data_IF_848984387598
#
_entry.id   IF_848984387598
#
_cell.length_a   1.000
_cell.length_b   1.000
_cell.length_c   1.000
_cell.angle_alpha   90.00
_cell.angle_beta   90.00
_cell.angle_gamma   90.00
#
_symmetry.space_group_name_H-M   'P 1'
#
loop_
_entity.id
_entity.type
_entity.pdbx_description
1 polymer ?
#
# COMPACT_ATOMS: atom_id res chain seq x y z
N UNK A 1 27.80 13.01 -36.75
CA UNK A 1 27.42 11.92 -36.30
C UNK A 1 28.39 11.27 -34.60
N UNK A 2 28.07 11.68 -33.83
CA UNK A 2 28.73 11.49 -32.49
C UNK A 2 28.68 10.36 -31.90
N UNK A 3 29.59 9.74 -31.55
CA UNK A 3 29.78 8.19 -30.79
C UNK A 3 28.18 8.16 -29.53
N UNK A 4 27.78 9.00 -29.75
CA UNK A 4 26.47 9.22 -28.35
C UNK A 4 25.33 8.32 -29.05
N UNK A 5 24.77 8.73 -30.42
CA UNK A 5 23.84 7.90 -30.51
C UNK A 5 23.90 6.82 -31.21
N UNK A 6 25.27 6.33 -31.30
CA UNK A 6 25.39 4.58 -31.74
C UNK A 6 24.86 3.53 -30.24
N UNK A 7 25.28 4.73 -29.14
CA UNK A 7 25.00 4.03 -27.84
C UNK A 7 23.68 3.87 -27.28
N UNK A 8 22.51 4.97 -28.30
CA UNK A 8 21.09 4.82 -27.78
C UNK A 8 20.55 3.95 -29.00
N UNK A 9 20.90 3.69 -30.06
CA UNK A 9 20.20 2.70 -31.20
C UNK A 9 20.72 1.06 -30.36
N UNK A 10 21.21 1.04 -29.35
CA UNK A 10 21.56 -0.28 -29.21
C UNK A 10 20.68 -0.53 -27.86
N UNK A 11 20.76 0.51 -27.29
CA UNK A 11 20.39 -0.02 -25.67
C UNK A 11 18.63 0.29 -25.88
N UNK A 12 18.20 1.02 -26.36
CA UNK A 12 16.74 1.14 -26.50
C UNK A 12 16.48 -0.72 -27.07
N UNK A 13 16.59 -1.37 -27.90
CA UNK A 13 16.28 -2.59 -27.93
C UNK A 13 16.47 -3.76 -27.08
N UNK A 14 17.37 -3.90 -26.39
CA UNK A 14 18.02 -4.24 -25.18
C UNK A 14 16.66 -3.99 -23.80
N UNK A 15 16.77 -2.59 -23.73
CA UNK A 15 15.94 -2.22 -22.90
C UNK A 15 14.18 -2.39 -23.00
N UNK A 16 14.03 -2.17 -24.13
CA UNK A 16 12.66 -2.74 -24.39
C UNK A 16 12.67 -4.40 -24.35
N UNK A 17 12.80 -5.25 -25.42
CA UNK A 17 13.39 -6.89 -24.55
C UNK A 17 13.36 -7.37 -23.17
N UNK A 18 14.23 -6.36 -22.34
CA UNK A 18 14.36 -6.54 -20.96
C UNK A 18 13.02 -6.19 -20.06
N UNK A 19 12.40 -5.08 -20.74
CA UNK A 19 11.00 -4.76 -20.23
C UNK A 19 10.11 -5.46 -20.63
N UNK A 20 9.72 -6.35 -21.68
CA UNK A 20 8.77 -7.18 -22.29
C UNK A 20 9.07 -8.60 -21.69
N UNK A 21 10.16 -9.11 -20.91
CA UNK A 21 11.34 -10.50 -20.71
C UNK A 21 10.33 -10.38 -19.19
N UNK A 22 10.99 -8.94 -18.41
CA UNK A 22 9.97 -9.03 -17.20
C UNK A 22 9.04 -8.56 -16.70
N UNK A 23 7.74 -8.42 -17.76
CA UNK A 23 6.64 -7.80 -17.26
C UNK A 23 5.88 -8.62 -17.10
N UNK A 24 6.31 -10.24 -18.05
CA UNK A 24 5.66 -11.55 -17.54
C UNK A 24 6.01 -11.78 -16.38
N UNK A 25 6.93 -11.62 -15.49
CA UNK A 25 7.59 -11.77 -14.43
C UNK A 25 6.71 -10.59 -13.16
N UNK A 26 6.86 -9.41 -13.45
CA UNK A 26 6.51 -8.77 -12.25
C UNK A 26 4.33 -8.72 -12.45
N UNK A 27 3.41 -9.44 -13.30
CA UNK A 27 2.28 -9.70 -13.36
C UNK A 27 2.35 -11.06 -12.08
N UNK A 28 3.40 -11.90 -12.05
CA UNK A 28 3.26 -12.94 -11.29
C UNK A 28 3.62 -12.45 -9.90
N UNK A 29 4.45 -11.69 -9.82
CA UNK A 29 4.10 -10.84 -8.31
C UNK A 29 2.77 -10.15 -7.54
N UNK A 30 2.36 -9.95 -8.76
CA UNK A 30 0.73 -9.13 -8.69
C UNK A 30 -0.22 -10.09 -8.22
N UNK A 31 -0.01 -11.33 -8.87
CA UNK A 31 -1.35 -12.89 -8.91
C UNK A 31 -0.14 -13.51 -7.43
N UNK A 32 0.77 -13.33 -6.86
CA UNK A 32 1.07 -13.74 -5.69
C UNK A 32 1.01 -12.98 -4.53
N UNK A 33 0.66 -11.75 -4.28
CA UNK A 33 0.35 -10.93 -3.81
C UNK A 33 -1.48 -10.65 -3.70
N UNK A 34 -2.30 -10.54 -4.26
CA UNK A 34 -3.83 -10.38 -4.38
C UNK A 34 -4.81 -12.16 -4.13
N UNK A 35 -3.47 -13.25 -3.81
CA UNK A 35 -4.71 -14.69 -3.45
C UNK A 35 -5.46 -14.38 -2.24
N UNK A 36 -5.57 -13.41 -1.36
CA UNK A 36 -6.44 -13.76 0.15
C UNK A 36 -6.69 -12.73 0.98
N UNK A 37 -7.29 -11.87 -0.66
CA UNK A 37 -8.66 -10.59 0.19
C UNK A 37 -9.73 -11.02 -1.09
N UNK A 38 -10.80 -11.35 -0.27
CA UNK A 38 -11.75 -11.64 -0.80
C UNK A 38 -12.73 -10.16 -0.55
N UNK A 39 -11.79 -9.12 -1.40
CA UNK A 39 -12.77 -7.87 -1.96
C UNK A 39 -13.88 -8.26 -2.89
N UNK A 40 -15.50 -7.82 -2.56
CA UNK A 40 -16.32 -7.72 -3.53
C UNK A 40 -16.41 -6.65 -4.06
N UNK A 41 -15.40 -7.37 -5.26
CA UNK A 41 -15.10 -6.16 -6.42
C UNK A 41 -16.44 -6.05 -6.64
N UNK A 42 -16.54 -4.68 -7.12
CA UNK A 42 -17.96 -3.86 -7.41
C UNK A 42 -16.95 -3.82 -9.10
N UNK A 43 -17.90 -4.86 -9.69
CA UNK A 43 -17.34 -5.00 -10.80
C UNK A 43 -17.90 -3.97 -12.12
N UNK A 44 -17.03 -3.42 -12.40
CA UNK A 44 -16.91 -2.38 -13.67
C UNK A 44 -17.34 -3.34 -14.83
N UNK A 45 -16.64 -4.03 -14.70
CA UNK A 45 -16.97 -4.95 -16.59
C UNK A 45 -18.17 -4.73 -16.87
N UNK A 46 -19.36 -4.12 -16.41
CA UNK A 46 -20.32 -4.91 -17.65
C UNK A 46 -19.70 -4.96 -18.96
N UNK A 47 -19.67 -6.16 -19.64
CA UNK A 47 -19.17 -6.40 -20.75
C UNK A 47 -21.19 -6.42 -21.50
N UNK A 48 -21.63 -5.13 -21.90
CA UNK A 48 -22.49 -4.77 -22.54
C UNK A 48 -23.23 -5.41 -23.37
N UNK A 49 -23.93 -6.77 -22.93
CA UNK A 49 -24.69 -7.68 -23.96
C UNK A 49 -25.47 -6.60 -24.98
N UNK A 50 -25.22 -6.71 -25.88
CA UNK A 50 -25.50 -5.30 -27.02
C UNK A 50 -27.21 -5.68 -27.37
N UNK A 51 -27.85 -7.16 -26.71
CA UNK A 51 -29.26 -7.29 -27.35
C UNK A 51 -30.34 -6.83 -26.10
N UNK A 52 -29.31 -6.93 -24.66
CA UNK A 52 -30.53 -5.87 -23.66
C UNK A 52 -30.70 -4.41 -23.35
N UNK A 53 -31.73 -4.11 -23.37
CA UNK A 53 -32.42 -2.76 -23.12
C UNK A 53 -31.82 -1.97 -21.26
N UNK A 54 -31.51 -1.03 -21.62
CA UNK A 54 -30.73 -0.59 -20.03
C UNK A 54 -30.42 0.77 -20.15
N UNK A 55 -30.48 1.74 -18.96
CA UNK A 55 -29.61 2.89 -18.72
C UNK A 55 -28.61 2.01 -18.33
N UNK A 56 -27.87 3.49 -18.62
CA UNK A 56 -26.59 3.31 -18.06
C UNK A 56 -25.74 4.39 -17.40
N UNK A 57 -25.40 4.85 -16.81
CA UNK A 57 -24.36 5.89 -15.83
C UNK A 57 -22.97 5.69 -16.10
N UNK A 58 -22.62 6.81 -16.35
CA UNK A 58 -21.37 7.43 -16.32
C UNK A 58 -20.60 8.91 -15.62
N UNK A 59 -19.83 8.80 -14.70
CA UNK A 59 -19.49 9.91 -13.78
C UNK A 59 -18.30 10.15 -14.54
N UNK A 60 -17.80 11.24 -14.80
CA UNK A 60 -16.88 11.37 -15.20
C UNK A 60 -16.46 12.95 -14.80
N UNK A 61 -14.87 12.88 -14.04
CA UNK A 61 -14.09 13.76 -13.16
C UNK A 61 -13.49 14.69 -14.47
N UNK A 62 -13.52 16.04 -14.22
CA UNK A 62 -12.95 16.96 -15.17
C UNK A 62 -11.69 17.04 -15.27
N UNK A 63 -11.09 16.44 -14.04
CA UNK A 63 -9.27 15.87 -14.27
C UNK A 63 -9.33 14.90 -14.48
N UNK A 64 -8.45 14.16 -15.64
CA UNK A 64 -7.72 12.36 -15.81
C UNK A 64 -7.79 12.00 -13.99
N UNK A 65 -7.24 12.75 -13.67
CA UNK A 65 -6.17 12.02 -12.11
C UNK A 65 -7.53 11.96 -11.28
N UNK A 66 -8.90 12.70 -10.98
CA UNK A 66 -9.48 13.19 -10.09
C UNK A 66 -8.70 13.49 -9.16
N UNK A 67 -7.45 14.24 -9.17
CA UNK A 67 -7.11 15.30 -8.06
C UNK A 67 -7.17 16.76 -8.87
N UNK A 68 -7.54 17.58 -7.65
CA UNK A 68 -7.74 18.67 -8.21
C UNK A 68 -7.23 20.01 -7.52
N UNK A 69 -6.65 21.06 -8.44
CA UNK A 69 -6.08 21.82 -7.59
C UNK A 69 -6.59 23.14 -7.41
N UNK A 70 -7.81 23.24 -8.06
CA UNK A 70 -8.84 24.49 -8.10
C UNK A 70 -10.07 24.66 -6.93
N UNK A 71 -10.72 25.21 -6.22
CA UNK A 71 -11.51 24.84 -5.40
C UNK A 71 -13.25 24.61 -6.08
N UNK A 72 -12.79 25.16 -7.49
CA UNK A 72 -14.24 24.95 -7.70
C UNK A 72 -14.13 22.96 -8.87
N UNK A 73 -14.56 21.78 -8.59
CA UNK A 73 -14.52 20.75 -8.91
C UNK A 73 -15.77 20.82 -10.02
N UNK A 74 -15.24 19.65 -10.87
CA UNK A 74 -16.32 19.61 -12.19
C UNK A 74 -16.10 17.95 -12.44
N UNK A 75 -17.64 17.89 -12.45
CA UNK A 75 -18.05 16.39 -12.64
C UNK A 75 -19.18 16.43 -13.95
N UNK A 76 -19.25 15.53 -14.92
CA UNK A 76 -20.38 14.88 -16.02
C UNK A 76 -21.06 13.83 -15.79
N UNK A 77 -22.36 13.68 -15.39
CA UNK A 77 -22.87 12.58 -15.71
C UNK A 77 -23.27 12.42 -16.56
N UNK A 78 -22.90 11.53 -17.28
CA UNK A 78 -23.95 11.00 -18.75
C UNK A 78 -24.36 9.73 -18.91
N UNK A 79 -25.63 9.83 -19.04
CA UNK A 79 -27.16 9.13 -19.24
C UNK A 79 -27.39 8.42 -20.21
N UNK A 80 -26.95 7.49 -20.92
CA UNK A 80 -27.97 6.68 -21.95
C UNK A 80 -28.65 5.76 -21.92
N UNK A 81 -29.43 6.00 -22.06
CA UNK A 81 -30.85 5.03 -22.73
C UNK A 81 -31.49 4.11 -23.93
N UNK A 82 -30.71 3.17 -23.64
CA UNK A 82 -31.22 2.13 -25.18
C UNK A 82 -32.24 1.53 -24.95
N UNK A 83 -33.50 1.48 -23.95
CA UNK A 83 -34.78 1.55 -24.14
C UNK A 83 -35.07 2.62 -25.96
N UNK A 84 -37.06 1.65 -26.33
CA UNK A 84 -37.55 2.17 -27.58
C UNK A 84 -38.14 3.05 -26.46
N UNK A 85 -38.22 3.35 -25.13
CA UNK A 85 -39.33 4.42 -24.89
C UNK A 85 -38.01 5.35 -23.66
N UNK A 86 -38.91 6.73 -23.47
CA UNK A 86 -38.32 7.82 -22.79
C UNK A 86 -38.29 7.28 -21.41
N UNK A 87 -37.44 7.61 -20.33
CA UNK A 87 -36.75 6.99 -19.56
C UNK A 87 -37.27 8.61 -18.14
N UNK A 88 -38.19 8.74 -17.40
CA UNK A 88 -38.39 10.10 -17.11
C UNK A 88 -38.25 9.28 -15.11
N UNK A 89 -37.61 10.33 -14.20
CA UNK A 89 -37.03 9.97 -12.75
C UNK A 89 -36.33 11.16 -12.09
N UNK A 90 -35.53 10.74 -11.16
CA UNK A 90 -34.94 11.82 -10.64
C UNK A 90 -33.16 11.43 -10.56
N UNK A 91 -31.95 12.04 -10.49
CA UNK A 91 -31.04 12.21 -9.99
C UNK A 91 -30.46 13.12 -8.42
N UNK A 92 -30.06 12.26 -8.26
CA UNK A 92 -29.36 13.01 -7.03
C UNK A 92 -27.90 12.84 -6.66
N UNK A 93 -27.49 13.70 -6.48
CA UNK A 93 -25.71 13.53 -5.96
C UNK A 93 -25.61 14.45 -5.00
N UNK A 94 -24.64 14.26 -3.92
CA UNK A 94 -23.77 14.36 -2.73
C UNK A 94 -22.33 14.44 -2.79
N UNK A 95 -21.51 15.18 -1.64
CA UNK A 95 -20.52 15.27 -1.57
C UNK A 95 -20.29 14.87 -0.71
N UNK A 96 -19.22 13.86 -0.12
CA UNK A 96 -19.01 13.63 1.54
C UNK A 96 -18.03 13.77 1.69
N UNK A 97 -17.23 14.15 2.83
CA UNK A 97 -15.61 13.76 3.28
C UNK A 97 -15.60 12.76 3.72
N UNK A 98 -14.00 12.56 3.49
CA UNK A 98 -13.16 11.75 4.15
C UNK A 98 -14.05 10.55 5.45
N UNK A 99 -14.70 11.68 6.42
CA UNK A 99 -15.63 10.61 7.86
C UNK A 99 -16.74 10.98 7.42
N UNK A 100 -17.33 10.60 6.34
CA UNK A 100 -18.69 10.07 6.06
C UNK A 100 -19.64 11.73 5.98
N UNK A 101 -19.19 12.52 6.53
CA UNK A 101 -20.26 13.99 6.69
C UNK A 101 -20.82 14.42 5.31
N UNK A 102 -22.02 15.07 4.86
CA UNK A 102 -22.19 15.05 3.49
C UNK A 102 -22.16 16.66 4.08
N UNK A 103 -21.36 17.35 3.15
CA UNK A 103 -20.81 18.79 2.76
C UNK A 103 -21.69 19.42 1.84
N UNK A 104 -22.43 18.70 0.56
CA UNK A 104 -23.18 19.53 -0.41
C UNK A 104 -24.04 18.33 -0.85
N UNK A 105 -25.07 18.68 -1.91
CA UNK A 105 -26.03 17.77 -1.95
C UNK A 105 -26.85 18.64 -3.03
N UNK A 106 -27.52 17.68 -4.03
CA UNK A 106 -28.58 18.48 -4.87
C UNK A 106 -29.56 17.37 -5.47
N UNK A 107 -30.87 17.99 -6.36
CA UNK A 107 -31.62 16.73 -6.94
C UNK A 107 -32.34 17.65 -7.60
N UNK A 108 -32.76 17.00 -8.94
CA UNK A 108 -33.52 17.13 -9.77
C UNK A 108 -34.07 16.54 -10.44
N UNK A 109 -35.29 16.33 -11.64
CA UNK A 109 -35.96 15.65 -12.36
C UNK A 109 -35.21 15.77 -13.71
N UNK A 110 -35.24 14.69 -14.06
CA UNK A 110 -34.75 13.98 -15.58
C UNK A 110 -35.72 13.63 -16.31
N UNK A 111 -34.96 13.84 -17.49
CA UNK A 111 -36.07 12.92 -18.76
C UNK A 111 -34.58 12.39 -19.70
N UNK A 112 -34.63 11.47 -20.02
CA UNK A 112 -33.76 10.56 -20.75
C UNK A 112 -34.54 10.19 -22.15
N UNK A 113 -34.14 10.99 -23.49
CA UNK A 113 -35.04 10.27 -24.55
C UNK A 113 -34.87 8.86 -24.84
N UNK A 114 -35.70 7.81 -25.59
CA UNK A 114 -35.60 6.51 -25.98
C UNK A 114 -34.23 6.70 -27.15
N UNK A 115 -33.85 5.84 -26.44
CA UNK A 115 -32.44 6.09 -27.09
C UNK A 115 -31.24 6.91 -27.59
N UNK A 116 -31.54 7.87 -26.30
CA UNK A 116 -30.85 9.01 -25.91
C UNK A 116 -29.99 9.24 -25.09
N UNK A 117 -29.53 10.24 -25.09
CA UNK A 117 -28.34 10.35 -24.20
C UNK A 117 -28.28 12.05 -23.86
N UNK A 118 -28.52 12.18 -22.27
CA UNK A 118 -28.17 13.04 -21.17
C UNK A 118 -26.93 13.37 -20.79
N UNK A 119 -26.75 14.90 -20.80
CA UNK A 119 -25.25 14.70 -20.24
C UNK A 119 -25.66 15.82 -19.15
N UNK A 120 -25.29 15.82 -17.68
CA UNK A 120 -25.24 17.00 -16.76
C UNK A 120 -24.06 17.26 -16.52
N UNK A 121 -23.94 18.36 -16.41
CA UNK A 121 -22.29 19.61 -15.95
C UNK A 121 -22.86 19.56 -14.18
N UNK A 122 -22.15 18.68 -13.37
CA UNK A 122 -22.24 18.88 -12.24
C UNK A 122 -21.20 20.27 -11.37
N UNK A 123 -21.10 20.97 -10.56
CA UNK A 123 -19.91 22.22 -10.44
C UNK A 123 -20.13 22.37 -9.27
N UNK A 124 -19.38 22.01 -8.29
CA UNK A 124 -19.43 22.56 -6.59
C UNK A 124 -18.04 22.59 -6.20
N UNK A 125 -17.86 23.61 -5.04
CA UNK A 125 -17.03 24.13 -4.10
C UNK A 125 -16.26 23.23 -3.15
N UNK A 126 -14.99 22.70 -2.97
CA UNK A 126 -14.82 22.15 -2.08
C UNK A 126 -13.16 23.16 -1.21
N UNK A 127 -13.16 23.52 0.30
CA UNK A 127 -12.37 24.90 0.57
C UNK A 127 -11.25 24.19 1.07
N UNK A 128 -11.23 23.00 2.05
CA UNK A 128 -10.11 22.19 2.66
C UNK A 128 -9.41 21.17 2.30
N UNK A 129 -7.83 21.29 1.96
CA UNK A 129 -7.39 19.86 1.19
C UNK A 129 -8.01 18.28 2.01
N UNK A 130 -7.65 17.65 1.10
CA UNK A 130 -8.90 16.30 1.59
C UNK A 130 -8.82 14.70 0.78
N UNK A 131 -9.65 13.88 0.77
CA UNK A 131 -10.27 13.39 -0.49
C UNK A 131 -11.60 13.58 0.06
N UNK A 132 -12.50 13.03 -0.67
CA UNK A 132 -13.73 13.77 -0.87
C UNK A 132 -14.07 12.52 -1.81
N UNK A 133 -16.30 12.23 -1.59
CA UNK A 133 -16.57 11.35 -2.06
C UNK A 133 -17.36 12.03 -2.77
N UNK A 134 -17.88 11.95 -4.20
CA UNK A 134 -19.06 12.29 -5.02
C UNK A 134 -19.70 10.99 -5.23
N UNK A 135 -21.03 10.89 -4.87
CA UNK A 135 -22.11 10.05 -5.55
C UNK A 135 -22.87 10.67 -6.11
N UNK A 136 -23.66 9.83 -6.70
CA UNK A 136 -24.81 9.76 -8.08
C UNK A 136 -25.69 8.93 -7.92
N UNK A 137 -26.96 9.19 -7.06
CA UNK A 137 -27.79 8.11 -7.62
C UNK A 137 -28.71 8.46 -8.31
N UNK A 138 -29.31 8.10 -9.41
CA UNK A 138 -30.31 7.82 -10.21
C UNK A 138 -31.48 6.87 -10.26
N UNK A 139 -32.47 7.47 -10.50
CA UNK A 139 -33.98 6.59 -9.91
C UNK A 139 -35.23 6.96 -11.39
N UNK A 140 -34.81 6.33 -12.11
CA UNK A 140 -35.63 6.25 -13.31
C UNK A 140 -36.82 5.21 -13.37
N UNK A 141 -37.82 5.12 -14.70
CA UNK A 141 -38.89 4.52 -14.77
C UNK A 141 -38.10 2.73 -14.61
N UNK A 142 -37.32 2.25 -15.59
CA UNK A 142 -36.56 1.31 -15.36
C UNK A 142 -35.63 1.39 -14.45
N UNK A 143 -35.20 2.02 -14.21
CA UNK A 143 -33.36 1.40 -13.51
C UNK A 143 -33.20 2.73 -12.43
N UNK A 144 -32.87 2.39 -11.38
CA UNK A 144 -32.05 2.87 -10.29
C UNK A 144 -31.01 2.18 -9.72
N UNK A 145 -29.69 3.37 -9.99
CA UNK A 145 -28.19 2.27 -9.26
C UNK A 145 -27.61 3.90 -8.73
N UNK A 146 -26.50 3.74 -7.74
CA UNK A 146 -26.11 4.43 -7.18
C UNK A 146 -24.21 4.41 -7.64
N UNK A 147 -23.62 5.74 -8.14
CA UNK A 147 -22.17 5.53 -8.63
C UNK A 147 -21.71 6.44 -7.78
N UNK A 148 -20.29 5.94 -6.81
CA UNK A 148 -19.88 6.74 -6.24
C UNK A 148 -18.07 7.03 -6.50
N UNK A 149 -17.70 8.07 -6.94
CA UNK A 149 -15.91 8.11 -6.92
C UNK A 149 -15.33 9.19 -5.78
N UNK A 150 -13.73 8.60 -5.89
CA UNK A 150 -12.94 9.45 -4.61
C UNK A 150 -12.35 10.60 -5.42
N UNK A 151 -12.38 11.58 -5.08
CA UNK A 151 -11.21 12.67 -5.64
C UNK A 151 -10.71 13.60 -4.73
N UNK A 152 -8.85 13.86 -4.75
CA UNK A 152 -8.45 14.73 -3.92
C UNK A 152 -8.58 15.50 -4.46
N UNK A 153 -8.50 16.65 -3.38
CA UNK A 153 -7.69 18.32 -3.38
C UNK A 153 -7.30 18.76 -3.21
N UNK A 154 -6.22 19.51 -3.66
CA UNK A 154 -5.14 19.76 -3.43
C UNK A 154 -4.30 18.63 -2.30
N UNK A 155 -4.09 17.58 -1.89
CA UNK A 155 -4.01 16.41 -1.33
C UNK A 155 -1.86 16.59 -1.10
N UNK A 156 -1.36 17.39 -1.35
CA UNK A 156 -0.03 17.88 -1.43
C UNK A 156 -0.25 18.68 0.06
N UNK A 157 -1.37 19.30 0.57
CA UNK A 157 -1.41 20.29 1.77
C UNK A 157 -2.19 19.66 2.70
N UNK A 158 -2.52 18.28 2.30
CA UNK A 158 -2.90 17.68 3.68
C UNK A 158 -2.17 17.73 4.42
N UNK A 159 -1.76 18.12 6.18
CA UNK A 159 -1.10 18.31 6.83
C UNK A 159 -1.79 18.14 8.55
N UNK A 160 -1.62 16.85 8.86
CA UNK A 160 -2.09 16.33 9.68
C UNK A 160 -0.93 16.23 11.14
N UNK A 161 -1.77 16.58 12.78
CA UNK A 161 -0.54 16.70 13.61
C UNK A 161 0.17 15.41 13.74
N UNK A 162 1.67 15.12 13.65
CA UNK A 162 2.04 14.04 14.19
C UNK A 162 1.80 13.69 15.84
N UNK A 163 1.51 12.57 15.99
CA UNK A 163 0.56 12.12 17.44
C UNK A 163 2.44 11.42 18.30
N UNK A 164 3.23 11.78 17.80
CA UNK A 164 4.75 11.49 18.36
C UNK A 164 4.88 11.33 19.56
N UNK A 165 5.22 10.46 20.32
CA UNK A 165 5.37 10.13 22.03
C UNK A 165 6.70 10.42 22.42
N UNK A 166 6.73 11.43 23.47
CA UNK A 166 8.11 11.90 23.50
C UNK A 166 9.29 11.43 24.19
N UNK A 167 8.77 10.14 24.59
CA UNK A 167 9.85 9.18 24.62
C UNK A 167 10.26 8.48 23.35
N UNK A 168 9.98 8.55 21.96
CA UNK A 168 9.85 7.74 20.94
C UNK A 168 11.08 7.33 20.53
N UNK A 169 11.84 8.53 20.55
CA UNK A 169 13.62 7.96 19.57
C UNK A 169 14.10 6.91 20.40
N UNK A 170 14.02 7.92 22.42
CA UNK A 170 14.36 6.50 23.16
C UNK A 170 13.96 5.23 23.24
N UNK A 171 12.81 4.91 22.90
CA UNK A 171 12.41 3.70 22.72
C UNK A 171 12.56 2.85 21.30
N UNK A 172 13.12 3.93 20.37
CA UNK A 172 13.45 2.85 19.34
C UNK A 172 14.54 2.37 19.22
N UNK A 173 15.63 3.58 19.88
CA UNK A 173 16.71 3.07 19.95
C UNK A 173 17.19 1.99 20.95
N UNK A 174 16.67 2.00 21.97
CA UNK A 174 16.47 1.15 23.08
C UNK A 174 16.13 -0.29 22.76
N UNK A 175 15.26 -0.64 21.71
CA UNK A 175 14.66 -1.64 21.07
C UNK A 175 15.81 -2.35 20.23
N UNK A 176 16.90 -1.52 19.25
CA UNK A 176 17.42 -1.34 18.40
C UNK A 176 18.75 -1.83 19.09
N UNK A 177 19.31 -1.57 20.26
CA UNK A 177 20.51 -2.03 21.07
C UNK A 177 20.07 -3.18 21.65
N UNK A 178 18.65 -3.76 21.89
CA UNK A 178 18.17 -5.31 22.77
C UNK A 178 18.22 -6.21 21.11
N UNK A 179 18.33 -5.67 20.36
CA UNK A 179 18.42 -6.44 19.30
C UNK A 179 19.48 -7.20 18.76
N UNK A 180 20.55 -5.65 18.77
CA UNK A 180 22.09 -6.01 19.05
C UNK A 180 22.87 -6.45 19.93
N UNK A 181 22.32 -7.20 20.93
CA UNK A 181 22.83 -8.20 22.01
C UNK A 181 21.73 -9.43 21.45
N UNK A 182 21.35 -9.76 20.31
CA UNK A 182 20.69 -11.18 19.87
C UNK A 182 21.73 -11.93 19.17
N UNK A 183 22.69 -12.74 19.49
CA UNK A 183 22.96 -13.24 18.17
C UNK A 183 22.41 -13.93 17.09
N UNK A 184 22.53 -13.77 16.42
CA UNK A 184 21.66 -13.94 14.73
C UNK A 184 21.67 -15.02 14.59
N UNK A 185 22.36 -16.41 14.89
CA UNK A 185 22.36 -17.54 14.62
C UNK A 185 21.81 -17.69 12.78
N UNK A 186 22.34 -17.17 11.81
CA UNK A 186 21.86 -17.71 10.73
C UNK A 186 22.13 -18.67 10.19
N UNK A 187 21.24 -19.52 10.35
CA UNK A 187 20.77 -20.63 9.11
C UNK A 187 20.62 -20.03 7.78
N UNK A 188 21.45 -20.98 6.75
CA UNK A 188 21.16 -20.53 5.26
C UNK A 188 21.19 -22.35 4.81
N UNK A 189 20.03 -22.52 4.16
CA UNK A 189 20.21 -24.06 3.65
C UNK A 189 19.83 -24.11 2.23
N UNK A 190 20.25 -24.56 1.18
CA UNK A 190 20.36 -25.01 0.19
C UNK A 190 19.03 -25.83 -0.57
N UNK A 191 17.85 -25.26 -1.04
CA UNK A 191 17.22 -25.72 -1.66
C UNK A 191 16.93 -26.31 -3.09
N UNK A 192 17.49 -27.18 -3.50
CA UNK A 192 17.85 -28.01 -4.81
C UNK A 192 16.24 -28.08 -5.16
N UNK A 193 15.57 -28.51 -4.33
CA UNK A 193 13.64 -28.72 -5.24
C UNK A 193 13.24 -27.32 -5.38
N UNK A 194 13.58 -26.32 -4.85
CA UNK A 194 12.60 -24.85 -5.27
C UNK A 194 13.93 -23.87 -6.31
N UNK A 195 15.48 -24.39 -6.19
CA UNK A 195 16.31 -23.51 -7.11
C UNK A 195 15.83 -23.96 -8.48
N UNK A 196 16.35 -23.02 -9.34
CA UNK A 196 16.03 -23.28 -10.85
C UNK A 196 17.19 -23.39 -11.82
N UNK A 197 17.01 -23.47 -13.09
CA UNK A 197 17.77 -23.52 -13.79
C UNK A 197 18.87 -22.32 -13.69
N UNK A 198 18.50 -21.41 -13.32
CA UNK A 198 18.68 -20.05 -13.58
C UNK A 198 19.26 -19.41 -12.02
N UNK A 199 18.62 -19.85 -11.12
CA UNK A 199 18.53 -19.20 -9.64
C UNK A 199 18.93 -20.24 -8.63
N UNK A 200 20.04 -19.72 -7.55
CA UNK A 200 19.84 -20.86 -6.42
C UNK A 200 18.71 -20.71 -5.45
N UNK A 201 18.50 -21.51 -4.78
CA UNK A 201 17.07 -20.76 -3.37
C UNK A 201 17.81 -21.52 -2.27
N UNK A 202 17.47 -20.64 -1.21
CA UNK A 202 18.02 -20.87 0.03
C UNK A 202 16.83 -20.89 1.16
N UNK A 203 16.66 -21.87 1.76
CA UNK A 203 15.65 -21.71 3.23
C UNK A 203 16.38 -20.76 4.38
N UNK A 204 15.78 -19.59 4.90
CA UNK A 204 16.93 -19.05 5.95
C UNK A 204 15.92 -19.02 7.15
N UNK A 205 16.71 -19.21 8.22
CA UNK A 205 16.53 -18.60 9.56
C UNK A 205 17.10 -17.62 10.18
N UNK A 206 16.67 -16.99 11.16
CA UNK A 206 17.64 -16.15 11.87
C UNK A 206 16.82 -16.24 13.67
N UNK A 207 17.69 -15.53 14.63
CA UNK A 207 17.48 -15.13 15.77
C UNK A 207 17.12 -13.22 15.62
N UNK A 208 16.24 -12.97 16.29
CA UNK A 208 15.45 -12.05 16.17
C UNK A 208 15.19 -11.32 17.65
N UNK A 209 14.83 -10.30 18.21
CA UNK A 209 14.41 -9.48 19.22
C UNK A 209 13.93 -10.88 20.45
N UNK A 210 14.43 -10.78 21.03
CA UNK A 210 13.90 -11.16 22.30
C UNK A 210 14.44 -12.95 22.19
N UNK A 211 15.43 -13.58 21.07
CA UNK A 211 15.51 -14.88 20.77
C UNK A 211 14.28 -15.13 20.22
N UNK A 212 13.45 -14.90 19.41
CA UNK A 212 12.52 -15.28 18.64
C UNK A 212 13.16 -15.78 17.60
N UNK A 213 12.86 -17.25 16.51
CA UNK A 213 13.87 -17.26 15.50
C UNK A 213 11.98 -17.25 14.36
N UNK A 214 12.84 -16.12 13.36
CA UNK A 214 12.17 -15.69 12.03
C UNK A 214 13.02 -16.41 11.26
N UNK A 215 12.28 -16.43 10.11
CA UNK A 215 12.66 -17.44 8.95
C UNK A 215 12.20 -16.90 7.34
N UNK A 216 12.98 -16.78 6.70
CA UNK A 216 12.78 -16.19 5.32
C UNK A 216 13.58 -17.53 4.17
N UNK A 217 13.06 -17.36 2.86
CA UNK A 217 13.98 -17.80 1.52
C UNK A 217 14.39 -16.23 0.91
N UNK A 218 15.42 -16.66 0.10
CA UNK A 218 16.30 -15.58 -0.54
C UNK A 218 16.50 -16.68 -1.92
N UNK A 219 16.38 -15.89 -2.55
CA UNK A 219 16.68 -16.41 -4.71
C UNK A 219 17.56 -15.46 -5.06
N UNK A 220 18.81 -16.22 -5.52
CA UNK A 220 20.00 -15.65 -5.96
C UNK A 220 20.38 -16.10 -7.66
N UNK A 221 20.32 -15.19 -8.17
CA UNK A 221 20.90 -15.41 -9.83
C UNK A 221 22.30 -16.44 -9.85
N UNK A 222 22.60 -17.28 -10.60
CA UNK A 222 24.05 -18.28 -10.85
C UNK A 222 24.63 -16.91 -11.45
N UNK A 223 24.59 -16.25 -11.98
CA UNK A 223 25.60 -15.20 -12.69
C UNK A 223 26.59 -14.72 -12.09
N UNK A 224 27.63 -14.56 -12.32
CA UNK A 224 28.75 -14.06 -11.78
C UNK A 224 28.32 -12.75 -11.79
N UNK A 225 28.57 -11.90 -10.54
CA UNK A 225 28.40 -10.70 -9.56
C UNK A 225 27.63 -10.67 -8.25
N UNK A 226 27.43 -9.62 -8.28
CA UNK A 226 26.85 -8.57 -6.85
C UNK A 226 25.52 -8.23 -7.56
N UNK A 227 24.39 -8.86 -6.93
CA UNK A 227 23.14 -8.12 -7.17
C UNK A 227 22.23 -7.71 -5.93
N UNK A 228 21.58 -6.56 -6.89
CA UNK A 228 20.69 -5.44 -6.04
C UNK A 228 19.84 -6.62 -5.12
N UNK A 229 19.19 -6.04 -4.02
CA UNK A 229 18.83 -6.90 -3.03
C UNK A 229 17.21 -6.53 -3.08
N UNK A 230 16.35 -6.58 -3.49
CA UNK A 230 14.99 -7.05 -3.04
C UNK A 230 14.66 -7.32 -1.53
N UNK A 231 14.39 -6.88 -0.44
CA UNK A 231 13.94 -7.50 0.69
C UNK A 231 12.52 -6.90 0.78
N UNK A 232 11.54 -8.04 0.89
CA UNK A 232 10.18 -8.19 0.49
C UNK A 232 9.80 -8.30 2.02
N UNK A 233 8.26 -7.31 2.28
CA UNK A 233 7.96 -7.70 3.96
C UNK A 233 7.10 -7.97 2.98
N UNK A 234 6.07 -8.95 4.07
CA UNK A 234 4.75 -9.72 4.33
C UNK A 234 3.86 -8.17 4.23
N UNK A 235 2.59 -8.87 3.74
CA UNK A 235 1.06 -8.08 4.19
C UNK A 235 0.95 -9.19 5.19
N UNK A 236 -0.02 -8.78 5.75
CA UNK A 236 -1.12 -9.56 6.95
C UNK A 236 -1.49 -10.69 6.44
N UNK A 237 -0.48 -11.77 7.67
CA UNK A 237 -1.09 -13.59 7.14
C UNK A 237 -0.78 -13.74 6.27
N UNK A 238 0.80 -13.02 5.02
CA UNK A 238 0.69 -13.43 3.58
C UNK A 238 1.83 -14.18 3.63
N UNK A 239 1.71 -15.33 2.83
CA UNK A 239 2.74 -16.60 2.30
C UNK A 239 3.18 -15.84 1.29
N UNK A 240 4.72 -15.52 0.72
CA UNK A 240 5.17 -15.00 0.03
C UNK A 240 5.72 -16.02 -0.88
N UNK A 241 5.27 -15.85 -2.27
CA UNK A 241 5.80 -17.39 -2.94
C UNK A 241 6.84 -16.81 -3.57
N UNK A 242 7.78 -17.73 -4.70
CA UNK A 242 8.70 -17.74 -4.51
C UNK A 242 9.25 -17.18 -6.15
N UNK A 243 9.87 -16.53 -6.32
CA UNK A 243 9.76 -15.54 -8.25
C UNK A 243 11.45 -15.54 -8.39
N UNK A 244 12.05 -15.15 -9.59
CA UNK A 244 13.30 -15.18 -10.21
C UNK A 244 13.81 -14.18 -10.95
N UNK A 245 13.83 -13.02 -10.95
CA UNK A 245 14.31 -12.16 -12.08
C UNK A 245 15.60 -12.17 -12.00
N UNK A 246 16.10 -12.01 -13.23
CA UNK A 246 16.98 -12.43 -13.89
C UNK A 246 18.65 -11.74 -13.32
N UNK A 247 18.24 -10.44 -12.26
CA UNK A 247 19.25 -9.58 -12.55
C UNK A 247 19.48 -8.93 -10.79
N UNK A 248 18.42 -9.67 -10.29
CA UNK A 248 18.45 -9.06 -8.41
C UNK A 248 18.29 -10.54 -7.96
N UNK A 249 18.91 -10.13 -6.54
CA UNK A 249 18.69 -11.49 -5.79
C UNK A 249 16.85 -11.09 -4.76
N UNK A 250 16.24 -12.16 -4.31
CA UNK A 250 14.90 -11.42 -3.80
C UNK A 250 15.22 -12.21 -2.28
N UNK A 251 15.18 -11.72 -1.19
CA UNK A 251 14.67 -12.09 -0.21
C UNK A 251 13.18 -11.51 0.47
N UNK A 252 12.64 -12.78 0.80
CA UNK A 252 11.34 -12.69 1.11
C UNK A 252 11.46 -12.64 2.74
N UNK A 253 10.77 -11.95 3.71
CA UNK A 253 10.81 -11.89 4.78
C UNK A 253 9.24 -12.26 5.58
N UNK A 254 9.43 -13.96 6.63
CA UNK A 254 8.10 -13.98 7.65
C UNK A 254 8.64 -13.19 8.81
N UNK A 255 7.89 -12.43 9.12
CA UNK A 255 8.10 -12.06 10.55
C UNK A 255 7.38 -12.76 11.59
N UNK A 256 8.07 -12.45 12.51
CA UNK A 256 7.71 -13.79 13.94
C UNK A 256 5.66 -13.55 13.92
N UNK A 257 5.42 -14.73 14.07
CA UNK A 257 3.82 -15.32 14.26
C UNK A 257 3.54 -15.23 15.95
N UNK A 258 1.96 -15.12 15.87
CA UNK A 258 1.76 -15.67 17.20
C UNK A 258 1.72 -17.29 17.94
N UNK A 259 1.75 -17.69 17.14
CA UNK A 259 2.38 -19.24 17.49
C UNK A 259 3.79 -19.24 17.76
N UNK A 260 4.61 -18.72 18.01
CA UNK A 260 5.44 -18.71 18.42
C UNK A 260 5.68 -18.23 19.17
N UNK A 261 4.93 -16.74 19.54
CA UNK A 261 4.83 -16.13 21.02
C UNK A 261 3.75 -17.14 22.03
N UNK A 262 3.20 -17.51 21.70
CA UNK A 262 2.23 -19.01 22.47
C UNK A 262 2.92 -20.22 23.34
N UNK A 263 3.69 -20.23 22.82
CA UNK A 263 4.96 -21.20 23.25
C UNK A 263 5.51 -20.59 24.61
N UNK A 264 5.34 -19.53 25.24
CA UNK A 264 5.27 -18.73 26.08
C UNK A 264 4.06 -17.98 26.95
N UNK A 265 3.27 -18.67 26.21
CA UNK A 265 1.59 -18.57 26.99
C UNK A 265 0.66 -19.90 27.23
N UNK A 266 0.64 -20.55 28.37
CA UNK A 266 0.29 -21.51 28.64
C UNK A 266 -1.46 -22.01 28.53
N UNK A 267 -2.05 -20.71 27.73
CA UNK A 267 -3.91 -20.89 27.21
C UNK A 267 -3.77 -20.53 25.99
N UNK A 268 -4.54 -21.89 25.49
CA UNK A 268 -4.59 -22.25 24.18
C UNK A 268 -5.37 -21.77 23.29
N UNK A 269 -7.03 -20.95 24.28
CA UNK A 269 -8.25 -21.33 24.00
C UNK A 269 -8.98 -20.04 22.63
N UNK A 270 -8.09 -19.31 23.15
CA UNK A 270 -8.12 -18.42 21.91
C UNK A 270 -6.87 -17.30 21.75
N UNK A 271 -6.24 -17.36 20.50
CA UNK A 271 -5.65 -17.29 19.70
C UNK A 271 -5.94 -15.26 18.92
N UNK A 272 -5.45 -14.31 19.72
CA UNK A 272 -6.01 -13.11 19.47
C UNK A 272 -5.47 -12.88 17.98
N UNK A 273 -6.19 -11.85 17.17
CA UNK A 273 -5.95 -11.19 16.24
C UNK A 273 -3.95 -10.88 15.94
N UNK A 274 -3.14 -10.71 15.04
CA UNK A 274 -1.79 -10.34 15.25
C UNK A 274 -1.74 -8.89 15.73
N UNK A 275 -2.55 -8.56 15.05
CA UNK A 275 -2.75 -6.70 14.97
C UNK A 275 -2.94 -6.42 16.67
N UNK A 276 -3.37 -7.26 17.23
CA UNK A 276 -4.43 -7.17 19.11
C UNK A 276 -3.27 -7.62 20.02
N UNK A 277 -1.27 -8.50 19.43
CA UNK A 277 -1.33 -8.99 20.43
C UNK A 277 -0.20 -8.57 21.43
N UNK A 278 -0.88 -8.31 22.85
CA UNK A 278 -0.26 -7.39 23.34
C UNK A 278 -0.41 -5.96 23.60
N UNK A 279 -2.09 -5.42 22.78
CA UNK A 279 -1.63 -3.72 22.07
C UNK A 279 -1.95 -3.03 23.11
N UNK A 280 -1.88 -3.63 24.59
CA UNK A 280 -1.78 -2.91 25.83
C UNK A 280 -0.74 -2.73 26.10
N UNK A 281 0.41 -2.90 25.68
CA UNK A 281 1.75 -2.37 25.74
C UNK A 281 2.76 -2.36 25.20
N UNK A 282 2.68 -1.33 24.78
CA UNK A 282 4.08 -0.60 23.76
C UNK A 282 5.24 -1.52 23.64
N UNK A 283 5.99 -2.55 25.15
CA UNK A 283 6.61 -3.13 25.13
C UNK A 283 7.16 -4.40 24.95
N UNK A 284 5.44 -4.92 24.72
CA UNK A 284 5.50 -6.48 24.28
C UNK A 284 4.69 -6.39 23.11
N UNK A 285 4.12 -5.10 22.66
CA UNK A 285 3.48 -4.78 21.01
C UNK A 285 4.13 -5.55 20.38
N UNK A 286 3.42 -6.62 19.32
CA UNK A 286 3.94 -7.69 18.91
C UNK A 286 5.04 -7.34 17.33
N UNK A 287 4.08 -5.66 16.99
CA UNK A 287 4.34 -4.99 16.01
C UNK A 287 6.03 -4.24 16.64
N UNK A 288 6.42 -4.10 18.11
CA UNK A 288 7.85 -3.81 18.76
C UNK A 288 8.89 -4.69 18.12
N UNK A 289 8.43 -6.50 18.08
CA UNK A 289 9.50 -7.39 17.58
C UNK A 289 9.18 -7.45 16.23
N UNK A 290 8.22 -7.45 14.98
CA UNK A 290 8.25 -6.97 14.05
C UNK A 290 8.84 -6.48 13.50
N UNK A 291 9.15 -5.16 13.66
CA UNK A 291 10.17 -4.14 13.10
C UNK A 291 11.35 -4.46 13.37
N UNK A 292 11.35 -5.05 14.69
CA UNK A 292 13.50 -5.72 14.92
C UNK A 292 13.74 -6.58 14.06
N UNK A 293 12.29 -7.68 13.01
CA UNK A 293 12.28 -8.44 12.41
C UNK A 293 12.82 -8.41 10.87
N UNK A 294 12.59 -6.99 10.58
CA UNK A 294 12.63 -6.49 9.21
C UNK A 294 13.96 -5.65 9.40
N UNK A 295 14.38 -5.09 10.36
CA UNK A 295 15.82 -4.86 10.72
C UNK A 295 16.91 -6.07 10.54
N UNK A 296 16.37 -7.19 11.25
CA UNK A 296 17.51 -8.07 11.53
C UNK A 296 17.64 -9.01 9.85
N UNK A 297 16.74 -8.74 9.37
CA UNK A 297 16.50 -8.96 7.68
C UNK A 297 17.69 -8.07 6.65
N UNK A 298 17.64 -6.64 7.25
CA UNK A 298 18.86 -6.16 6.78
C UNK A 298 20.08 -6.57 7.64
N UNK A 299 20.55 -7.00 8.15
CA UNK A 299 21.48 -7.47 9.01
C UNK A 299 21.99 -8.49 8.42
N UNK A 300 21.05 -9.33 7.95
CA UNK A 300 21.51 -10.75 7.62
C UNK A 300 22.05 -10.27 6.15
N UNK A 301 21.98 -9.29 5.36
CA UNK A 301 22.39 -9.39 3.83
C UNK A 301 23.53 -8.75 4.04
N UNK A 302 23.69 -7.71 4.98
CA UNK A 302 24.98 -7.17 5.26
C UNK A 302 26.03 -8.69 5.60
N UNK A 303 25.80 -9.16 6.22
CA UNK A 303 26.47 -10.58 6.83
C UNK A 303 26.84 -11.75 5.87
N UNK A 304 26.53 -11.88 4.78
CA UNK A 304 26.12 -12.89 4.17
C UNK A 304 26.15 -12.35 2.64
N UNK A 305 26.91 -11.02 2.36
CA UNK A 305 27.29 -10.39 1.17
C UNK A 305 27.72 -11.09 0.44
N UNK A 306 28.74 -12.18 0.54
CA UNK A 306 29.28 -13.37 -0.12
C UNK A 306 28.55 -14.10 -0.46
N UNK A 307 27.57 -14.06 -0.26
CA UNK A 307 26.54 -14.84 -1.48
C UNK A 307 26.30 -14.82 -2.75
N UNK A 308 26.80 -13.29 -2.60
CA UNK A 308 26.96 -12.73 -4.48
C UNK A 308 25.90 -11.61 -3.89
N UNK A 309 25.71 -10.79 -3.18
CA UNK A 309 24.45 -9.76 -2.31
C UNK A 309 25.18 -8.56 -2.35
N UNK A 310 24.42 -7.30 -3.03
CA UNK A 310 24.92 -5.77 -3.26
C UNK A 310 24.61 -5.08 -2.08
N UNK A 311 25.39 -5.10 -1.05
CA UNK A 311 24.77 -4.45 0.27
C UNK A 311 24.89 -2.77 -0.12
N UNK A 312 25.15 -2.23 -1.10
CA UNK A 312 25.02 -0.87 -1.79
C UNK A 312 23.68 -0.70 -2.26
N UNK A 313 22.84 -1.65 -2.78
CA UNK A 313 21.72 -2.10 -3.36
C UNK A 313 20.80 -2.87 -2.92
N UNK A 314 20.29 -2.23 -1.60
CA UNK A 314 19.28 -2.79 -0.94
C UNK A 314 18.02 -2.01 -1.41
N UNK A 315 16.93 -2.20 -1.81
CA UNK A 315 15.75 -2.31 -1.56
C UNK A 315 14.62 -2.65 -0.91
N UNK A 316 14.09 -2.21 0.04
CA UNK A 316 12.36 -2.18 0.42
C UNK A 316 11.71 -2.61 0.07
N UNK A 317 10.68 -3.06 0.20
CA UNK A 317 9.57 -3.11 -0.25
C UNK A 317 8.28 -4.08 0.04
N UNK A 318 7.08 -3.47 0.19
CA UNK A 318 5.97 -3.97 0.81
C UNK A 318 4.60 -3.82 -0.08
N UNK A 319 3.28 -4.10 0.50
CA UNK A 319 2.05 -3.71 0.16
C UNK A 319 1.38 -3.76 1.62
N UNK A 320 0.76 -2.85 1.78
CA UNK A 320 -0.28 -2.56 3.13
C UNK A 320 0.40 -3.40 4.14
N UNK A 321 0.43 -4.36 5.54
CA UNK A 321 0.96 -4.02 6.45
C UNK A 321 2.65 -3.85 5.86
N UNK A 322 3.18 -5.07 5.16
CA UNK A 322 4.03 -5.10 4.41
C UNK A 322 5.04 -3.16 3.77
N UNK A 323 4.08 -2.85 3.08
CA UNK A 323 4.23 -1.21 2.95
C UNK A 323 5.27 -0.07 4.66
N UNK A 324 3.99 -1.01 5.30
CA UNK A 324 4.49 0.10 6.49
C UNK A 324 5.74 -0.07 7.43
N UNK A 325 6.39 -1.46 7.20
CA UNK A 325 7.17 -2.32 7.40
C UNK A 325 8.58 -1.86 7.05
N UNK A 326 8.00 -1.68 5.23
CA UNK A 326 8.87 -0.87 4.51
C UNK A 326 9.17 0.28 4.98
N UNK A 327 8.44 1.03 4.90
CA UNK A 327 8.86 2.28 5.29
C UNK A 327 9.64 2.49 6.63
N UNK A 328 8.99 1.74 7.70
CA UNK A 328 9.40 2.07 9.20
C UNK A 328 11.00 1.39 9.29
N UNK A 329 11.26 0.44 8.32
CA UNK A 329 12.35 -0.26 8.01
C UNK A 329 13.65 1.03 7.35
N UNK A 330 13.15 1.65 6.41
CA UNK A 330 14.09 2.40 5.51
C UNK A 330 14.22 3.70 6.45
N UNK A 331 13.46 4.04 7.42
CA UNK A 331 13.64 5.45 8.40
C UNK A 331 14.53 4.71 9.45
N UNK A 332 14.86 3.59 10.26
CA UNK A 332 15.38 2.78 11.06
C UNK A 332 16.75 2.55 10.69
N UNK A 333 16.79 2.16 9.19
CA UNK A 333 18.15 1.60 8.71
C UNK A 333 18.55 2.23 7.65
N UNK A 334 19.14 3.49 7.68
CA UNK A 334 19.84 4.15 6.39
C UNK A 334 20.91 3.29 5.66
N UNK A 335 20.77 2.07 5.50
CA UNK A 335 21.86 0.88 5.05
C UNK A 335 20.94 0.56 3.50
N UNK A 336 18.93 1.12 4.01
CA UNK A 336 18.35 0.89 3.22
C UNK A 336 18.97 1.98 1.59
N UNK A 337 18.62 2.09 0.55
CA UNK A 337 19.08 2.26 -0.70
C UNK A 337 17.67 2.93 -1.43
N UNK A 338 16.81 2.32 -1.45
CA UNK A 338 15.22 2.49 -2.05
C UNK A 338 14.32 1.84 -1.30
N UNK A 339 13.01 2.74 -0.92
CA UNK A 339 11.84 1.84 -0.12
C UNK A 339 10.71 1.93 -1.26
N UNK A 340 10.00 1.08 -1.37
CA UNK A 340 8.98 1.09 -1.79
C UNK A 340 7.29 0.49 -1.02
N UNK A 341 6.17 1.30 -1.21
CA UNK A 341 5.05 0.94 -0.30
C UNK A 341 4.15 0.75 -0.89
N UNK A 342 3.33 -0.27 -1.20
CA UNK A 342 2.09 0.02 -1.59
C UNK A 342 0.69 -0.15 -0.81
N UNK A 343 -0.14 0.51 -1.01
CA UNK A 343 -1.11 1.19 0.03
C UNK A 343 -0.76 1.00 1.36
N UNK A 344 0.25 1.87 2.35
CA UNK A 344 0.90 1.17 3.31
C UNK A 344 -0.45 2.09 4.44
N UNK A 345 -0.24 0.51 5.51
CA UNK A 345 -1.52 1.00 6.46
C UNK A 345 -0.42 1.24 7.66
N UNK A 346 -1.60 1.53 8.69
CA UNK A 346 -0.65 2.53 10.07
C UNK A 346 -0.27 3.42 9.60
N UNK A 347 -0.42 4.23 8.76
CA UNK A 347 -0.37 5.68 8.56
C UNK A 347 -1.41 6.90 9.13
N UNK A 348 -0.92 7.72 9.75
CA UNK A 348 -1.61 8.59 10.55
C UNK A 348 -3.12 7.98 11.58
N UNK A 349 -2.28 6.86 12.60
CA UNK A 349 -3.55 6.48 13.29
C UNK A 349 -4.70 7.06 14.26
N UNK A 350 -3.98 8.17 14.46
CA UNK A 350 -5.83 9.20 14.90
C UNK A 350 -7.06 9.42 13.76
N UNK A 351 -6.53 9.80 12.74
CA UNK A 351 -6.99 9.88 11.59
C UNK A 351 -7.64 8.53 10.92
N UNK A 352 -6.45 7.83 10.74
CA UNK A 352 -7.21 6.19 10.85
C UNK A 352 -8.51 5.93 11.25
N UNK A 353 -8.19 6.13 12.69
CA UNK A 353 -9.47 5.44 13.57
C UNK A 353 -10.95 6.19 13.22
N UNK A 354 -10.95 7.58 13.06
CA UNK A 354 -11.90 8.56 12.75
C UNK A 354 -12.44 8.02 11.43
N UNK A 355 -11.66 7.87 10.43
CA UNK A 355 -11.85 8.15 9.19
C UNK A 355 -12.51 6.63 8.99
N UNK A 356 -12.05 5.37 9.14
CA UNK A 356 -12.22 4.21 8.68
C UNK A 356 -13.44 3.64 9.50
N UNK A 357 -13.90 4.27 11.21
CA UNK A 357 -14.61 4.11 12.11
C UNK A 357 -16.37 4.63 11.51
N UNK A 358 -15.90 5.84 10.61
CA UNK A 358 -17.29 6.35 10.38
C UNK A 358 -17.64 6.17 8.57
N UNK A 359 -16.55 5.43 7.84
CA UNK A 359 -17.63 5.21 6.82
C UNK A 359 -17.33 3.38 6.48
N UNK A 360 -16.20 2.35 7.08
CA UNK A 360 -16.12 1.38 7.26
C UNK A 360 -15.89 0.29 8.63
N UNK A 361 -16.15 0.34 9.68
CA UNK A 361 -15.73 0.00 10.92
C UNK A 361 -15.88 -1.46 11.64
N UNK A 362 -16.53 -2.46 10.27
CA UNK A 362 -16.11 -3.54 9.89
C UNK A 362 -14.94 -3.67 9.10
N UNK A 363 -13.93 -2.95 8.65
CA UNK A 363 -12.66 -3.24 8.10
C UNK A 363 -11.64 -3.40 9.10
N UNK A 364 -10.93 -4.55 8.24
CA UNK A 364 -9.43 -4.43 8.89
C UNK A 364 -8.77 -3.28 9.04
N UNK A 365 -7.96 -2.94 9.68
CA UNK A 365 -7.91 -3.69 11.09
C UNK A 365 -8.99 -2.53 12.97
N UNK A 366 -9.78 -1.86 12.09
CA UNK A 366 -10.73 -1.10 13.00
C UNK A 366 -11.74 -2.12 13.41
N UNK A 367 -12.07 -2.98 12.90
CA UNK A 367 -13.46 -3.84 13.80
C UNK A 367 -12.66 -4.62 15.02
N UNK A 368 -11.30 -4.90 14.27
CA UNK A 368 -10.82 -5.70 16.09
C UNK A 368 -10.67 -4.49 16.84
N UNK A 369 -10.36 -3.21 16.55
CA UNK A 369 -9.59 -2.13 17.68
C UNK A 369 -11.46 -1.66 18.19
N UNK A 370 -12.52 -2.01 17.63
CA UNK A 370 -13.98 -1.21 18.20
C UNK A 370 -14.08 -2.77 18.97
N UNK A 371 -13.75 -3.72 18.69
CA UNK A 371 -14.01 -5.28 19.98
C UNK A 371 -13.53 -5.28 20.76
N UNK A 372 -11.75 -4.83 20.54
CA UNK A 372 -10.93 -4.68 22.02
C UNK A 372 -11.68 -3.79 23.11
N UNK A 373 -11.43 -2.59 22.53
CA UNK A 373 -12.52 -1.45 23.40
C UNK A 373 -13.30 -1.75 24.49
N UNK A 374 -14.33 -2.56 23.38
CA UNK A 374 -15.98 -2.87 24.19
C UNK A 374 -15.93 -3.69 24.92
N UNK A 375 -14.78 -4.51 24.76
CA UNK A 375 -14.76 -6.24 25.71
C UNK A 375 -14.14 -6.05 26.93
N UNK A 376 -12.88 -4.75 27.12
CA UNK A 376 -12.15 -4.47 27.91
C UNK A 376 -12.56 -3.07 28.61
N UNK A 377 -13.44 -2.02 28.17
CA UNK A 377 -14.16 -1.24 28.26
C UNK A 377 -13.09 0.44 28.84
N UNK A 378 -11.77 -0.36 27.60
CA UNK A 378 -10.84 0.94 27.60
C UNK A 378 -11.35 1.93 27.17
N UNK A 379 -10.83 3.24 27.00
CA UNK A 379 -10.88 3.99 26.48
C UNK A 379 -9.92 4.10 24.96
N UNK A 380 -10.82 4.83 24.20
CA UNK A 380 -9.80 4.81 22.58
C UNK A 380 -8.61 5.80 22.87
N UNK A 381 -7.98 6.65 23.40
CA UNK A 381 -6.91 6.95 23.73
C UNK A 381 -6.32 6.21 24.54
N UNK A 382 -6.15 5.36 25.44
CA UNK A 382 -5.30 4.56 25.93
C UNK A 382 -4.97 3.66 25.16
N UNK A 383 -5.66 3.18 23.70
CA UNK A 383 -5.66 1.99 22.79
C UNK A 383 -4.34 3.21 21.76
N UNK A 384 -5.39 4.57 21.25
CA UNK A 384 -3.99 5.39 20.51
C UNK A 384 -2.71 5.57 21.05
N UNK A 385 -2.57 5.74 22.32
CA UNK A 385 -1.01 6.34 22.81
C UNK A 385 -0.33 4.90 22.63
N UNK A 386 -0.61 3.92 22.85
CA UNK A 386 0.18 2.78 22.13
C UNK A 386 0.01 2.66 20.79
N UNK A 387 -0.66 2.60 19.75
CA UNK A 387 -0.46 2.52 18.49
C UNK A 387 0.56 4.04 18.45
N UNK A 388 0.79 4.97 18.66
CA UNK A 388 1.21 6.27 18.58
C UNK A 388 3.02 6.15 18.19
N UNK A 389 3.42 4.91 19.30
CA UNK A 389 4.50 4.37 18.94
C UNK A 389 5.06 3.45 17.67
N UNK A 390 4.20 2.97 17.30
CA UNK A 390 4.02 2.29 15.67
C UNK A 390 3.68 2.95 14.55
N UNK A 391 3.02 4.65 14.59
CA UNK A 391 2.47 5.22 13.76
C UNK A 391 3.20 4.81 12.44
N UNK A 392 3.48 4.79 11.56
CA UNK A 392 4.28 4.52 10.06
C UNK A 392 4.75 6.80 9.86
N UNK A 393 3.37 7.38 10.18
CA UNK A 393 3.95 8.84 10.30
C UNK A 393 4.94 9.61 10.64
N UNK A 394 4.86 8.63 12.18
CA UNK A 394 5.91 9.42 13.42
C UNK A 394 7.62 8.78 12.84
N UNK A 395 7.38 8.04 11.67
CA UNK A 395 8.76 7.31 11.16
C UNK A 395 9.46 7.74 10.09
N UNK A 396 8.79 8.17 9.45
CA UNK A 396 8.44 8.91 7.88
C UNK A 396 9.70 9.96 7.68
N UNK A 397 9.71 10.99 8.63
CA UNK A 397 10.80 12.36 8.77
C UNK A 397 12.12 11.66 8.59
N UNK A 398 12.30 10.48 9.13
CA UNK A 398 13.64 9.98 9.36
C UNK A 398 14.20 9.32 8.10
N UNK A 399 13.74 9.00 7.03
CA UNK A 399 13.98 8.29 6.00
C UNK A 399 14.89 9.20 4.76
N UNK A 400 15.70 8.61 4.48
CA UNK A 400 16.94 9.37 3.82
C UNK A 400 16.84 9.15 2.39
N UNK A 401 16.73 7.62 1.95
CA UNK A 401 16.58 7.27 0.62
C UNK A 401 14.91 7.66 -0.02
N UNK A 402 15.28 7.36 -1.51
CA UNK A 402 13.69 7.83 -2.33
C UNK A 402 12.81 6.64 -1.88
N UNK A 403 11.20 7.22 -1.69
CA UNK A 403 10.55 6.55 -1.45
C UNK A 403 9.33 7.00 -2.64
N UNK A 404 8.91 5.52 -3.15
CA UNK A 404 7.39 5.27 -3.85
C UNK A 404 6.54 5.02 -3.01
N UNK A 405 5.33 5.52 -3.30
CA UNK A 405 4.30 5.12 -2.64
C UNK A 405 2.52 4.92 -3.80
N UNK A 406 2.44 3.96 -3.61
CA UNK A 406 1.05 3.79 -4.09
C UNK A 406 -0.24 4.04 -2.87
N UNK A 407 -1.06 4.67 -3.79
CA UNK A 407 -2.49 4.56 -2.96
C UNK A 407 -3.93 4.31 -3.66
N UNK A 408 -4.47 3.63 -3.58
CA UNK A 408 -6.03 3.60 -3.91
C UNK A 408 -6.94 4.41 -3.35
N UNK A 409 -7.66 5.44 -4.00
CA UNK A 409 -8.44 6.10 -3.80
C UNK A 409 -10.04 5.58 -3.05
N UNK A 410 -10.65 4.56 -3.07
CA UNK A 410 -11.37 3.53 -2.70
C UNK A 410 -10.98 2.72 -1.64
N UNK A 411 -9.76 2.57 -1.41
CA UNK A 411 -9.63 1.61 -0.19
C UNK A 411 -9.81 2.00 1.62
N UNK A 412 -10.41 1.15 1.86
CA UNK A 412 -11.18 1.39 2.96
C UNK A 412 -10.10 0.72 3.80
N UNK A 413 -8.83 0.16 4.13
CA UNK A 413 -8.10 -0.63 4.78
C UNK A 413 -7.02 0.50 5.02
N UNK A 414 -6.40 1.56 3.98
CA UNK A 414 -5.41 2.25 3.86
C UNK A 414 -6.16 3.63 3.27
N UNK A 415 -6.92 4.49 4.16
CA UNK A 415 -7.25 5.53 3.98
C UNK A 415 -6.78 6.50 2.71
N UNK A 416 -6.65 7.27 1.42
CA UNK A 416 -6.03 7.69 0.91
C UNK A 416 -5.52 9.20 1.86
N UNK A 417 -6.20 9.62 2.51
CA UNK A 417 -6.03 11.26 3.49
C UNK A 417 -5.02 10.45 4.24
N UNK A 418 -4.89 9.45 4.81
CA UNK A 418 -3.74 8.94 5.87
C UNK A 418 -2.59 8.65 5.60
N UNK A 419 -2.32 8.08 4.52
CA UNK A 419 -0.93 7.65 3.25
C UNK A 419 -0.88 8.62 2.63
N UNK A 420 -1.89 9.82 2.10
CA UNK A 420 -1.02 11.11 1.57
C UNK A 420 0.04 11.64 2.60
N UNK A 421 -0.99 11.95 4.27
CA UNK A 421 -0.46 12.94 5.16
C UNK A 421 1.03 12.19 5.66
N UNK A 422 0.88 10.93 5.84
CA UNK A 422 2.34 10.08 5.99
C UNK A 422 3.40 10.56 5.16
N UNK A 423 3.23 10.34 3.56
CA UNK A 423 4.00 10.99 2.25
C UNK A 423 4.49 12.55 2.66
N UNK A 424 3.44 13.20 3.27
CA UNK A 424 3.65 14.89 3.27
C UNK A 424 4.97 15.06 4.27
N UNK A 425 5.53 13.75 4.91
CA UNK A 425 5.94 14.27 6.18
C UNK A 425 7.27 13.62 5.66
N UNK A 426 7.48 13.06 4.24
CA UNK A 426 8.81 12.87 3.98
C UNK A 426 10.01 14.24 3.85
N UNK A 427 11.03 14.18 4.32
CA UNK A 427 12.11 15.03 4.72
C UNK A 427 12.41 15.58 3.32
N UNK A 428 13.25 16.44 3.41
CA UNK A 428 13.48 17.27 2.08
C UNK A 428 14.99 16.32 1.50
N UNK A 429 15.46 15.53 2.28
CA UNK A 429 16.59 14.46 1.51
C UNK A 429 16.18 13.67 0.30
N UNK A 430 14.94 12.92 1.11
CA UNK A 430 14.60 11.93 0.43
C UNK A 430 13.46 12.54 -0.54
N UNK A 431 12.62 13.64 -0.04
CA UNK A 431 11.54 14.22 -1.09
C UNK A 431 11.82 14.27 -2.44
N UNK A 432 13.03 15.03 -2.83
CA UNK A 432 13.43 15.19 -4.40
C UNK A 432 13.29 13.52 -5.42
N UNK A 433 13.55 12.46 -5.11
CA UNK A 433 13.76 11.42 -5.63
C UNK A 433 12.23 10.72 -5.35
N UNK A 434 11.49 10.81 -4.32
CA UNK A 434 10.24 10.17 -4.16
C UNK A 434 8.94 10.74 -4.57
N UNK A 435 8.34 9.55 -5.05
CA UNK A 435 6.95 9.95 -5.30
C UNK A 435 5.74 9.29 -5.16
N UNK A 436 4.47 9.47 -4.95
CA UNK A 436 3.25 8.79 -4.87
C UNK A 436 2.35 8.74 -5.87
N UNK A 437 1.85 7.68 -6.13
CA UNK A 437 0.96 7.48 -7.39
C UNK A 437 -0.19 6.69 -6.64
N UNK A 438 -1.19 8.06 -7.39
CA UNK A 438 -2.80 7.92 -7.06
C UNK A 438 -3.26 7.06 -8.12
N UNK A 439 -3.94 5.94 -7.46
CA UNK A 439 -4.71 5.10 -8.10
C UNK A 439 -6.34 4.96 -7.97
N UNK A 440 -6.83 5.68 -8.90
CA UNK A 440 -8.26 6.09 -8.79
C UNK A 440 -8.98 5.26 -9.31
N UNK A 441 -10.21 5.01 -8.23
CA UNK A 441 -11.45 4.49 -8.37
C UNK A 441 -10.77 2.92 -7.82
N UNK A 442 -9.24 2.82 -7.12
CA UNK A 442 -9.05 1.30 -7.26
C UNK A 442 -8.84 1.24 -5.28
N UNK A 443 -9.49 0.13 -4.75
CA UNK A 443 -9.59 -0.11 -3.45
C UNK A 443 -7.96 -0.55 -3.35
N UNK A 444 -7.85 -1.30 -2.31
CA UNK A 444 -6.55 -1.96 -1.17
C UNK A 444 -6.14 -3.00 -2.35
N UNK A 445 -5.46 -2.66 -3.43
CA UNK A 445 -4.67 -3.27 -4.32
C UNK A 445 -4.23 -2.20 -5.54
N UNK A 446 -3.60 -2.70 -6.27
CA UNK A 446 -2.74 -2.26 -7.25
C UNK A 446 -3.17 -2.30 -9.06
N UNK A 447 -3.10 -1.70 -9.62
CA UNK A 447 -3.33 -1.77 -11.17
C UNK A 447 -2.19 -1.93 -11.50
N UNK A 448 -2.00 -2.97 -12.90
CA UNK A 448 -0.80 -3.33 -13.29
C UNK A 448 0.05 -2.54 -14.49
N UNK A 449 -1.00 -1.10 -14.72
CA UNK A 449 0.08 -0.21 -14.81
C UNK A 449 0.43 0.66 -13.77
N UNK A 450 0.53 0.39 -12.77
CA UNK A 450 1.17 0.82 -11.61
C UNK A 450 2.12 0.37 -11.52
N UNK A 451 2.33 -1.63 -11.31
CA UNK A 451 3.32 -2.41 -11.40
C UNK A 451 4.58 -2.29 -12.37
N UNK A 452 4.05 -1.53 -13.61
CA UNK A 452 4.81 -1.49 -14.69
C UNK A 452 5.91 -0.14 -14.36
N UNK A 453 5.13 0.72 -13.83
CA UNK A 453 5.75 2.03 -13.52
C UNK A 453 7.10 2.06 -12.18
N UNK A 454 6.39 1.17 -11.23
CA UNK A 454 6.94 0.84 -10.15
C UNK A 454 8.01 0.23 -10.90
N UNK A 455 8.22 -1.00 -11.45
CA UNK A 455 9.44 -1.51 -12.12
C UNK A 455 10.65 -0.20 -12.84
N UNK A 456 10.07 0.19 -13.91
CA UNK A 456 10.68 1.58 -14.36
C UNK A 456 11.23 2.41 -13.15
N UNK A 457 10.82 3.10 -12.09
CA UNK A 457 11.60 4.24 -10.90
C UNK A 457 12.30 3.08 -10.21
N UNK A 458 11.94 1.67 -9.75
CA UNK A 458 12.97 1.17 -9.35
C UNK A 458 14.53 0.59 -9.99
N UNK A 459 14.41 0.38 -11.36
CA UNK A 459 15.34 0.28 -12.35
C UNK A 459 16.17 1.83 -12.54
N UNK A 460 15.44 2.77 -12.27
CA UNK A 460 16.13 4.06 -12.77
C UNK A 460 16.98 4.33 -11.31
N UNK A 461 16.32 4.21 -10.20
CA UNK A 461 16.82 4.56 -9.28
C UNK A 461 18.00 3.13 -8.53
N UNK A 462 18.35 2.31 -9.08
CA UNK A 462 18.96 1.22 -8.50
C UNK A 462 20.04 1.48 -9.74
N UNK A 463 20.35 1.86 -10.92
CA UNK A 463 21.25 1.79 -11.93
C UNK A 463 22.17 3.29 -10.99
N UNK A 464 23.46 2.91 -10.81
CA UNK A 464 24.87 3.63 -10.64
C UNK A 464 24.61 4.60 -11.96
N UNK A 465 24.35 5.88 -11.98
CA UNK A 465 25.11 6.78 -12.75
C UNK A 465 26.47 6.96 -12.43
N UNK A 466 27.31 5.98 -13.25
CA UNK A 466 28.84 6.25 -13.32
C UNK A 466 28.95 7.75 -13.96
#
# INVERSE_FOLDING_TARGET
>A
MTAETEIYQYALPKLLLKVIRNHVFLVMILVCINQNVSANTININNKTDSTKQTVSIRVVAGNKDCIFKRKYIRYTINIVNTYKVAQEGKIEYEVRNDRNKQLLGGQFDIHVDKKGLLIIPIKFKVTAPGFYEFSTRINVTDYDDTIATVFGYKPKLINTPLHKPVDFDKFWDDAKAELKKVDPKYTIEYSKKQSTSTHKFYNVEMQSLDNVTIHGWISIPKLIGRFPVILIMPGYKQVLQPFFPDDQAIFCLTVRNVSQLNKLNKNPRMEPEYCMVNIEDKNNFIYKGAYMDCLRAVDFIFANYKLGLDTNRIIVFGGSQGGAFALVTAAMDHRVHICGADNPIYCDMHNYYEIANNKRPDAFPIKYYNQYLRQNAIQKESLLKTLDYFDVQNFIPYIKCPVLIALGTLDPIAPPACVYAAYNKVGPAARRKSEIHILSNVGHEITEEYSFIKFLWIEENTVEIH
#
